data_IF_365074092977
#
_entry.id   IF_365074092977
#
_cell.length_a   1.000
_cell.length_b   1.000
_cell.length_c   1.000
_cell.angle_alpha   90.00
_cell.angle_beta   90.00
_cell.angle_gamma   90.00
#
_symmetry.space_group_name_H-M   'P 1'
#
loop_
_entity.id
_entity.type
_entity.pdbx_description
1 polymer ?
#
# COMPACT_ATOMS: atom_id res chain seq x y z
N UNK A 1 -2.38 -1.43 0.54
CA UNK A 1 -3.24 -0.52 -0.36
C UNK A 1 -2.11 0.57 -0.09
N UNK A 2 -0.95 1.22 -1.42
CA UNK A 2 -0.53 2.17 -1.07
C UNK A 2 -0.53 2.96 -2.43
N UNK A 3 -0.39 4.83 -2.04
CA UNK A 3 -0.64 5.29 -3.42
C UNK A 3 1.38 6.23 -3.15
N UNK A 4 1.52 6.05 -4.17
CA UNK A 4 2.73 6.97 -4.61
C UNK A 4 2.81 7.68 -5.68
N UNK A 5 2.75 9.35 -5.51
CA UNK A 5 2.94 10.23 -6.11
C UNK A 5 4.09 10.75 -6.74
N UNK A 6 4.85 10.98 -7.96
CA UNK A 6 6.41 11.63 -8.37
C UNK A 6 5.67 13.27 -9.20
N UNK A 7 6.89 13.63 -8.95
CA UNK A 7 7.20 14.90 -9.38
C UNK A 7 6.50 15.11 -10.75
N UNK A 8 7.52 14.05 -11.04
CA UNK A 8 7.20 14.04 -12.82
C UNK A 8 6.05 13.24 -13.43
N UNK A 9 5.57 14.25 -14.70
CA UNK A 9 3.91 13.56 -15.77
C UNK A 9 4.63 12.16 -16.34
N UNK A 10 4.49 10.82 -16.20
CA UNK A 10 4.17 9.79 -16.63
C UNK A 10 5.38 9.33 -16.79
N UNK A 11 6.03 8.56 -17.86
CA UNK A 11 7.37 8.14 -17.39
C UNK A 11 8.19 9.03 -17.81
N UNK A 12 9.62 8.99 -17.03
CA UNK A 12 10.57 9.70 -16.94
C UNK A 12 12.17 8.73 -16.97
N UNK A 13 12.85 9.28 -17.84
CA UNK A 13 13.84 8.38 -17.24
C UNK A 13 14.97 9.28 -15.83
N UNK A 14 15.48 8.81 -15.11
CA UNK A 14 16.42 9.17 -14.02
C UNK A 14 17.60 8.93 -14.05
N UNK A 15 18.11 9.78 -13.84
CA UNK A 15 20.20 9.85 -13.67
C UNK A 15 20.33 9.95 -12.34
N UNK A 16 21.73 9.92 -12.13
CA UNK A 16 21.89 9.78 -10.49
C UNK A 16 21.13 9.62 -9.11
N UNK A 17 21.32 10.79 -8.44
CA UNK A 17 20.03 11.11 -7.25
C UNK A 17 18.52 11.26 -7.34
N UNK A 18 18.43 11.79 -8.57
CA UNK A 18 16.71 11.56 -9.07
C UNK A 18 16.15 10.20 -9.31
N UNK A 19 16.97 9.20 -9.48
CA UNK A 19 16.62 8.03 -9.32
C UNK A 19 16.26 7.22 -7.49
N UNK A 20 16.78 8.08 -6.69
CA UNK A 20 16.28 8.06 -5.42
C UNK A 20 16.58 6.44 -4.78
N UNK A 21 16.10 5.70 -4.41
CA UNK A 21 16.60 4.61 -3.97
C UNK A 21 17.26 3.86 -4.40
N UNK A 22 17.60 3.97 -6.18
CA UNK A 22 18.31 3.11 -7.39
C UNK A 22 19.49 4.03 -7.34
N UNK A 23 19.69 4.84 -6.99
CA UNK A 23 20.38 5.87 -7.04
C UNK A 23 21.97 5.07 -6.43
N UNK A 24 23.07 5.80 -7.23
CA UNK A 24 24.18 5.15 -6.90
C UNK A 24 24.73 5.97 -5.37
N UNK A 25 24.30 7.05 -5.08
CA UNK A 25 24.67 7.76 -3.69
C UNK A 25 23.86 6.86 -2.45
N UNK A 26 22.47 6.05 -3.23
CA UNK A 26 21.69 5.54 -2.27
C UNK A 26 20.90 6.10 -1.47
N UNK A 27 20.94 7.58 -2.13
CA UNK A 27 19.70 8.77 -1.29
C UNK A 27 18.12 8.18 -1.58
N UNK A 28 17.30 7.24 -1.03
CA UNK A 28 16.27 6.77 -1.19
C UNK A 28 15.28 8.18 -1.31
N UNK A 29 14.95 9.44 -0.41
CA UNK A 29 14.01 10.28 -0.65
C UNK A 29 14.06 11.47 -1.70
N UNK A 30 15.56 11.39 -2.34
CA UNK A 30 15.57 12.74 -3.02
C UNK A 30 15.05 12.65 -4.85
N UNK A 31 14.90 11.69 -5.40
CA UNK A 31 14.22 11.44 -6.57
C UNK A 31 13.13 12.33 -6.36
N UNK A 32 12.45 11.34 -7.88
CA UNK A 32 11.26 12.48 -8.44
C UNK A 32 10.09 11.26 -8.10
N UNK A 33 10.27 10.60 -7.32
CA UNK A 33 9.05 9.87 -6.73
C UNK A 33 9.35 9.91 -5.45
N UNK A 34 7.64 9.21 -4.64
CA UNK A 34 7.99 8.96 -3.21
C UNK A 34 8.31 7.05 -3.09
N UNK A 35 8.86 6.39 -2.62
CA UNK A 35 9.79 5.28 -2.46
C UNK A 35 8.88 4.43 -1.34
N UNK A 36 7.97 5.23 -0.61
CA UNK A 36 7.74 4.27 0.70
C UNK A 36 5.77 4.48 0.54
N UNK A 37 5.60 5.47 -0.21
CA UNK A 37 3.99 5.96 -0.43
C UNK A 37 3.10 6.46 0.78
N UNK A 38 1.93 6.06 0.87
CA UNK A 38 0.77 6.27 1.95
C UNK A 38 0.17 5.41 2.57
N UNK A 39 0.53 4.06 2.85
CA UNK A 39 0.63 2.64 2.92
C UNK A 39 -0.83 2.71 3.83
N UNK A 40 -2.18 1.60 3.68
CA UNK A 40 -2.88 0.90 4.43
C UNK A 40 -2.67 -0.46 4.55
N UNK A 41 -1.77 -1.19 5.68
CA UNK A 41 -1.80 -2.43 6.04
C UNK A 41 -2.64 -2.78 7.10
N UNK A 42 -3.85 -3.33 6.95
CA UNK A 42 -4.61 -3.15 8.33
C UNK A 42 -3.96 -3.58 9.46
N UNK A 43 -2.93 -5.02 9.56
CA UNK A 43 -1.84 -5.38 10.73
C UNK A 43 -1.30 -4.55 11.02
N UNK A 44 -0.29 -3.70 10.02
CA UNK A 44 0.19 -2.34 10.62
C UNK A 44 -0.51 -0.96 10.70
N UNK A 45 -1.62 -1.20 10.84
CA UNK A 45 -2.98 0.28 11.34
C UNK A 45 -3.84 -0.73 12.71
N UNK A 46 -2.78 -1.70 13.19
CA UNK A 46 -3.19 -2.42 14.42
C UNK A 46 -4.44 -3.38 14.49
N UNK A 47 -4.41 -3.73 13.43
CA UNK A 47 -5.61 -4.91 13.07
C UNK A 47 -5.03 -6.11 12.72
N UNK A 48 -4.06 -6.88 13.26
CA UNK A 48 -3.77 -8.48 12.92
C UNK A 48 -4.95 -9.18 12.53
N UNK A 49 -6.08 -9.24 13.07
CA UNK A 49 -6.73 -10.16 12.99
C UNK A 49 -7.88 -10.05 11.73
N UNK A 50 -7.54 -9.18 11.02
CA UNK A 50 -8.50 -8.27 9.71
C UNK A 50 -8.37 -9.36 8.77
N UNK A 51 -7.28 -9.37 8.19
CA UNK A 51 -6.70 -9.91 6.86
C UNK A 51 -5.85 -11.18 7.12
N UNK A 52 -5.64 -12.47 6.30
CA UNK A 52 -5.23 -13.51 6.72
C UNK A 52 -5.67 -14.69 6.87
N UNK A 53 -5.13 -15.79 7.00
CA UNK A 53 -5.89 -17.21 7.04
C UNK A 53 -7.05 -17.11 8.21
N UNK A 54 -8.22 -18.05 8.01
CA UNK A 54 -9.11 -17.83 9.00
C UNK A 54 -9.13 -16.82 9.64
N UNK A 55 -8.94 -15.47 8.98
CA UNK A 55 -9.48 -13.75 9.81
C UNK A 55 -10.81 -13.39 9.06
N UNK A 56 -11.50 -12.32 9.83
CA UNK A 56 -12.09 -11.45 9.28
C UNK A 56 -12.53 -10.98 7.46
N UNK A 57 -11.38 -11.07 6.65
CA UNK A 57 -10.64 -11.44 5.47
C UNK A 57 -10.04 -12.43 5.04
N UNK A 58 -10.35 -13.30 5.34
CA UNK A 58 -10.25 -14.96 5.11
C UNK A 58 -9.18 -15.39 3.96
N UNK A 59 -8.41 -15.39 4.00
CA UNK A 59 -7.24 -15.21 2.51
C UNK A 59 -6.99 -16.72 1.95
N UNK A 60 -7.69 -17.56 2.76
CA UNK A 60 -8.08 -19.17 2.27
C UNK A 60 -9.30 -19.47 1.48
N UNK A 61 -9.41 -17.72 1.06
CA UNK A 61 -10.80 -18.18 -0.02
C UNK A 61 -10.45 -17.21 -1.02
N UNK A 62 -11.67 -17.22 -1.92
CA UNK A 62 -11.44 -16.02 -3.26
C UNK A 62 -11.88 -14.56 -2.38
N UNK A 63 -11.48 -13.77 -2.62
CA UNK A 63 -11.77 -12.59 -2.01
C UNK A 63 -12.15 -11.38 -3.04
N UNK A 64 -13.32 -10.67 -3.47
CA UNK A 64 -13.55 -9.41 -3.94
C UNK A 64 -12.46 -8.60 -3.37
N UNK A 65 -11.87 -7.76 -3.67
CA UNK A 65 -11.47 -6.22 -3.28
C UNK A 65 -11.70 -4.96 -3.72
N UNK A 66 -12.73 -4.34 -3.63
CA UNK A 66 -13.24 -3.02 -4.27
C UNK A 66 -11.97 -1.60 -3.83
N UNK A 67 -11.83 -1.02 -4.81
CA UNK A 67 -10.94 0.02 -4.42
C UNK A 67 -11.65 1.05 -5.23
N UNK A 68 -11.94 2.63 -4.77
CA UNK A 68 -12.65 3.38 -4.85
C UNK A 68 -11.94 4.69 -4.89
N UNK A 69 -11.88 5.77 -6.12
CA UNK A 69 -11.33 7.03 -5.95
C UNK A 69 -12.24 8.03 -5.84
N UNK A 70 -12.40 9.13 -4.68
CA UNK A 70 -13.12 9.73 -4.16
C UNK A 70 -12.51 11.34 -4.68
N UNK A 71 -13.25 12.14 -4.93
CA UNK A 71 -13.04 13.39 -5.28
C UNK A 71 -13.65 14.31 -4.84
N UNK A 72 -12.87 15.53 -4.74
CA UNK A 72 -13.77 16.63 -3.61
C UNK A 72 -15.41 17.35 -3.71
N UNK A 73 -15.33 16.59 -5.00
CA UNK A 73 -17.10 17.19 -5.65
C UNK A 73 -17.38 16.25 -5.92
N UNK A 74 -17.37 14.95 -6.15
CA UNK A 74 -17.56 13.52 -6.79
C UNK A 74 -17.48 13.56 -8.25
N UNK A 75 -17.21 14.52 -8.52
CA UNK A 75 -16.54 14.83 -10.22
C UNK A 75 -16.01 14.07 -10.52
N UNK A 76 -15.10 13.46 -12.14
CA UNK A 76 -13.91 13.23 -12.45
C UNK A 76 -12.70 13.94 -12.19
N UNK A 77 -13.36 15.48 -12.62
CA UNK A 77 -12.13 16.38 -13.04
C UNK A 77 -12.10 16.65 -11.97
N UNK A 78 -12.32 16.29 -10.79
CA UNK A 78 -12.10 17.06 -9.61
C UNK A 78 -10.62 16.47 -8.68
N UNK A 79 -10.66 17.03 -7.60
CA UNK A 79 -9.40 16.64 -7.05
C UNK A 79 -9.13 15.29 -6.44
N UNK A 80 -8.41 14.22 -6.27
CA UNK A 80 -8.03 13.29 -5.27
C UNK A 80 -8.36 13.23 -3.81
N UNK A 81 -9.09 12.92 -2.92
CA UNK A 81 -8.77 13.72 -1.58
C UNK A 81 -8.95 11.99 -0.63
N UNK A 82 -9.45 10.98 -1.42
CA UNK A 82 -9.83 9.49 -0.64
C UNK A 82 -9.55 8.67 -1.34
N UNK A 83 -9.14 7.23 -1.11
CA UNK A 83 -8.73 6.18 -2.25
C UNK A 83 -9.40 5.22 -0.83
N UNK A 84 -10.61 4.59 -0.82
CA UNK A 84 -11.29 3.53 0.17
C UNK A 84 -11.03 2.08 -0.37
N UNK A 85 -11.16 1.38 0.83
CA UNK A 85 -11.30 0.01 0.01
C UNK A 85 -12.09 -0.53 1.16
N UNK A 86 -13.13 -1.91 0.20
CA UNK A 86 -14.18 -2.53 0.39
C UNK A 86 -13.60 -4.19 0.46
N UNK A 87 -13.87 -5.19 0.97
CA UNK A 87 -13.68 -6.64 0.19
C UNK A 87 -15.41 -7.33 0.33
N UNK A 88 -15.72 -7.91 -0.47
CA UNK A 88 -16.62 -8.96 -0.16
C UNK A 88 -16.18 -10.24 -0.54
N UNK A 89 -16.61 -11.23 0.65
CA UNK A 89 -16.18 -12.57 0.45
C UNK A 89 -17.74 -13.56 0.66
N UNK A 90 -17.68 -14.35 0.56
CA UNK A 90 -18.99 -15.31 0.00
C UNK A 90 -20.28 -14.43 0.31
N UNK A 91 -20.59 -13.37 -1.15
CA UNK A 91 -21.58 -12.35 -0.67
C UNK A 91 -21.75 -11.57 0.87
N UNK A 92 -20.56 -11.78 1.75
CA UNK A 92 -20.60 -10.88 2.90
C UNK A 92 -19.85 -9.53 2.43
N UNK A 93 -20.27 -8.38 2.85
CA UNK A 93 -19.86 -7.37 2.29
C UNK A 93 -18.84 -7.10 4.09
N UNK A 94 -17.82 -6.69 3.62
CA UNK A 94 -16.53 -6.57 4.57
C UNK A 94 -16.16 -5.05 4.63
N UNK A 95 -16.06 -4.01 5.69
CA UNK A 95 -15.83 -2.59 5.55
C UNK A 95 -13.95 -3.06 5.70
N UNK A 96 -13.86 -1.82 5.55
CA UNK A 96 -11.85 -1.79 5.69
C UNK A 96 -12.02 -1.66 7.09
N UNK A 97 -11.02 -1.90 7.90
CA UNK A 97 -10.76 -1.82 9.77
C UNK A 97 -10.24 -0.04 9.71
N UNK A 98 -10.76 0.53 10.49
CA UNK A 98 -10.25 1.87 11.16
C UNK A 98 -8.69 1.17 12.10
N UNK A 99 -7.95 2.32 11.73
CA UNK A 99 -6.47 2.45 12.24
C UNK A 99 -6.98 2.40 13.75
N UNK A 100 -6.13 1.53 14.65
CA UNK A 100 -6.13 0.89 15.71
C UNK A 100 -4.68 1.07 16.52
N UNK A 101 -4.29 2.64 16.27
CA UNK A 101 -2.75 2.67 16.71
C UNK A 101 -2.82 3.98 17.43
N UNK A 102 -2.21 4.34 18.43
CA UNK A 102 -2.19 5.26 19.82
C UNK A 102 -2.26 7.05 18.89
N UNK A 103 -2.02 8.07 19.33
CA UNK A 103 -2.33 9.03 18.56
C UNK A 103 -2.26 9.43 17.18
N UNK A 104 -3.19 8.48 16.49
CA UNK A 104 -3.66 8.47 15.16
C UNK A 104 -5.25 8.61 15.05
N UNK A 105 -5.86 9.31 14.54
CA UNK A 105 -7.48 9.12 14.07
C UNK A 105 -8.04 8.35 14.11
N UNK A 106 -9.38 8.07 14.01
CA UNK A 106 -9.70 6.51 13.43
C UNK A 106 -10.27 6.55 12.00
N UNK A 107 -9.79 6.50 11.33
CA UNK A 107 -9.68 6.47 9.60
C UNK A 107 -9.70 4.77 9.06
N UNK A 108 -10.32 4.77 8.36
CA UNK A 108 -10.43 3.33 7.61
C UNK A 108 -10.30 3.92 5.95
N UNK A 109 -9.08 4.75 5.48
CA UNK A 109 -8.91 4.95 3.79
C UNK A 109 -7.60 5.62 3.94
N UNK A 110 -7.33 5.91 3.20
CA UNK A 110 -6.29 6.94 2.26
C UNK A 110 -6.91 8.08 2.31
N UNK A 111 -6.75 9.46 3.40
CA UNK A 111 -6.63 10.93 2.66
C UNK A 111 -5.16 11.54 3.34
N UNK A 112 -5.19 12.94 2.69
CA UNK A 112 -3.77 13.49 3.26
C UNK A 112 -3.52 13.60 4.96
N UNK A 113 -4.74 13.76 5.34
CA UNK A 113 -4.67 13.77 7.10
C UNK A 113 -4.22 12.53 7.40
N UNK A 114 -4.91 10.98 7.48
CA UNK A 114 -3.93 9.84 7.55
C UNK A 114 -3.16 9.57 7.39
N UNK A 115 -2.44 9.74 6.27
CA UNK A 115 -0.93 9.70 5.62
C UNK A 115 -0.07 11.00 6.64
N UNK A 116 -0.19 11.76 6.78
CA UNK A 116 0.44 12.95 7.54
C UNK A 116 0.75 12.04 9.15
N UNK A 117 -0.31 11.92 10.23
CA UNK A 117 -0.47 11.70 11.23
C UNK A 117 -0.13 10.15 11.26
N UNK A 118 -0.47 8.92 10.11
CA UNK A 118 0.69 8.26 10.52
C UNK A 118 1.82 8.09 10.34
N UNK A 119 2.68 9.15 9.36
CA UNK A 119 4.02 9.22 9.00
C UNK A 119 4.35 9.97 10.27
N UNK A 120 3.81 10.52 10.80
CA UNK A 120 4.38 11.56 12.27
C UNK A 120 4.46 10.52 13.38
N UNK A 121 3.34 9.91 13.55
CA UNK A 121 3.73 8.53 14.70
C UNK A 121 4.62 7.62 14.47
N UNK A 122 4.28 7.46 13.11
CA UNK A 122 5.42 5.75 12.86
C UNK A 122 7.02 6.68 12.63
N UNK A 123 7.21 7.99 12.71
CA UNK A 123 8.45 8.36 12.27
C UNK A 123 9.04 8.17 11.08
N UNK A 124 8.62 8.03 10.70
CA UNK A 124 8.45 7.58 8.64
C UNK A 124 8.84 9.04 8.35
N UNK A 125 9.67 8.87 7.21
CA UNK A 125 9.32 10.19 6.66
C UNK A 125 8.70 10.95 5.85
N UNK A 126 8.34 12.06 5.51
CA UNK A 126 6.72 12.63 4.71
C UNK A 126 6.96 12.88 3.47
N UNK A 127 7.84 12.01 2.60
CA UNK A 127 7.85 11.74 1.26
C UNK A 127 6.53 12.30 0.12
N UNK A 128 5.33 11.37 0.75
CA UNK A 128 4.13 11.48 -0.03
C UNK A 128 3.76 12.94 -0.05
N UNK A 129 3.66 13.69 0.52
CA UNK A 129 3.37 15.59 0.47
C UNK A 129 4.48 16.20 -0.06
N UNK A 130 5.68 15.80 0.20
CA UNK A 130 6.40 16.75 -0.83
C UNK A 130 6.64 16.30 -2.14
N UNK A 131 5.78 15.13 -2.44
CA UNK A 131 5.89 14.89 -4.19
C UNK A 131 4.49 14.69 -4.69
N UNK A 132 3.38 15.64 -3.81
CA UNK A 132 2.61 16.41 -4.37
C UNK A 132 1.23 15.58 -4.00
N UNK A 133 1.39 14.34 -3.17
CA UNK A 133 0.51 13.70 -2.48
C UNK A 133 -0.87 13.44 -3.30
N UNK A 134 -2.06 13.11 -2.63
CA UNK A 134 -3.31 12.84 -2.85
C UNK A 134 -3.18 13.50 -4.53
N UNK A 135 -3.43 14.56 -4.50
CA UNK A 135 -3.51 15.55 -5.44
C UNK A 135 -2.68 15.13 -7.05
N UNK A 136 -1.22 14.58 -6.34
CA UNK A 136 -0.63 14.67 -7.70
C UNK A 136 -1.08 12.79 -8.21
N UNK A 137 -1.63 12.18 -7.34
CA UNK A 137 -2.05 10.37 -7.63
C UNK A 137 -3.05 10.81 -8.84
N UNK A 138 -4.00 11.59 -8.15
CA UNK A 138 -5.31 11.95 -8.88
C UNK A 138 -4.96 12.33 -10.35
N UNK A 139 -4.07 13.86 -10.61
CA UNK A 139 -3.39 14.09 -11.64
C UNK A 139 -2.97 12.62 -12.61
N UNK A 140 -2.30 11.69 -12.07
CA UNK A 140 -1.76 10.57 -12.76
C UNK A 140 -2.84 9.77 -13.06
N UNK A 141 -3.98 8.66 -12.09
CA UNK A 141 -5.01 8.69 -12.59
C UNK A 141 -5.55 9.07 -13.95
N UNK A 142 -6.06 10.62 -13.71
CA UNK A 142 -6.61 11.71 -14.83
C UNK A 142 -5.91 11.33 -15.89
N UNK A 143 -4.80 11.22 -16.20
CA UNK A 143 -3.79 11.27 -17.52
C UNK A 143 -4.28 9.58 -17.98
N UNK A 144 -4.50 8.36 -17.20
CA UNK A 144 -4.68 7.33 -17.39
C UNK A 144 -3.44 6.25 -16.84
N UNK A 145 -3.64 5.07 -16.43
CA UNK A 145 -2.76 4.14 -16.10
C UNK A 145 -2.54 2.96 -16.56
N UNK A 146 -1.74 2.64 -16.84
CA UNK A 146 -1.81 1.23 -16.84
C UNK A 146 -2.03 0.09 -16.01
N UNK A 147 -2.70 -0.91 -15.93
CA UNK A 147 -3.14 -2.47 -14.88
C UNK A 147 -1.67 -2.74 -15.38
N UNK A 148 -1.38 -3.51 -14.29
CA UNK A 148 -0.49 -4.40 -13.96
C UNK A 148 -0.67 -5.13 -12.59
N UNK A 149 -0.29 -7.21 -12.81
CA UNK A 149 -0.48 -8.35 -12.52
C UNK A 149 1.26 -8.32 -12.35
N UNK A 150 1.57 -8.71 -10.98
CA UNK A 150 2.82 -9.47 -10.99
C UNK A 150 2.63 -10.84 -9.93
N UNK A 151 3.69 -11.22 -9.87
CA UNK A 151 3.78 -12.27 -8.88
C UNK A 151 5.68 -12.27 -8.18
N UNK A 152 6.16 -11.86 -7.64
CA UNK A 152 7.61 -11.57 -7.10
C UNK A 152 7.69 -11.77 -5.46
N UNK A 153 9.04 -12.23 -5.40
CA UNK A 153 9.77 -12.41 -4.14
C UNK A 153 10.74 -11.06 -4.25
N UNK A 154 11.44 -10.85 -2.73
CA UNK A 154 11.98 -9.42 -2.75
C UNK A 154 13.33 -9.35 -2.53
N UNK A 155 14.05 -9.34 -3.45
CA UNK A 155 15.60 -9.51 -3.73
C UNK A 155 16.40 -8.79 -2.17
N UNK A 156 15.32 -7.10 -2.02
CA UNK A 156 16.30 -6.11 -1.02
C UNK A 156 15.85 -6.48 0.13
N UNK A 157 14.75 -6.73 0.68
CA UNK A 157 14.17 -6.33 1.72
C UNK A 157 13.38 -7.58 2.26
N UNK A 158 12.95 -8.86 1.57
CA UNK A 158 12.64 -10.18 1.59
C UNK A 158 11.23 -10.09 2.16
N UNK A 159 10.49 -9.35 1.25
CA UNK A 159 9.01 -8.91 1.61
C UNK A 159 8.84 -8.49 3.15
N UNK A 160 9.83 -8.40 4.06
CA UNK A 160 9.27 -7.66 5.40
C UNK A 160 8.71 -6.67 5.76
N UNK A 161 8.69 -5.81 4.67
CA UNK A 161 8.70 -4.46 5.09
C UNK A 161 6.50 -4.73 4.62
N UNK A 162 6.00 -5.90 4.23
CA UNK A 162 4.98 -6.36 3.82
C UNK A 162 4.01 -6.90 5.06
N UNK A 163 4.92 -7.98 5.28
CA UNK A 163 4.31 -9.20 6.31
C UNK A 163 5.18 -9.74 7.23
N UNK A 164 6.09 -8.92 7.73
CA UNK A 164 6.45 -9.00 8.86
C UNK A 164 7.43 -7.89 10.05
N UNK A 165 7.99 -8.08 10.98
CA UNK A 165 8.44 -6.72 11.48
C UNK A 165 9.73 -5.93 10.55
N UNK A 166 9.58 -4.69 10.08
CA UNK A 166 10.41 -3.94 9.35
C UNK A 166 10.57 -2.40 9.79
N UNK A 167 12.03 -1.96 10.23
CA UNK A 167 13.18 -2.71 9.72
C UNK A 167 13.32 -4.64 10.95
N UNK A 168 14.43 -5.38 10.22
CA UNK A 168 14.50 -5.92 10.70
C UNK A 168 15.19 -5.77 11.99
N UNK A 169 15.29 -6.01 13.74
CA UNK A 169 15.60 -6.24 14.35
C UNK A 169 15.07 -4.89 15.53
N UNK A 170 14.08 -4.14 14.76
CA UNK A 170 13.55 -2.83 15.43
C UNK A 170 12.92 -3.18 16.63
N UNK A 171 12.65 -2.69 17.95
CA UNK A 171 11.53 -2.82 18.86
C UNK A 171 10.25 -2.90 18.19
N UNK A 172 9.58 -4.32 18.20
CA UNK A 172 7.92 -4.06 17.99
C UNK A 172 6.71 -3.99 18.29
N UNK A 173 7.80 -2.99 19.57
CA UNK A 173 6.48 -2.23 20.45
C UNK A 173 6.33 -0.46 19.73
N UNK A 174 7.24 -0.55 18.69
CA UNK A 174 7.00 0.82 18.10
C UNK A 174 6.24 0.45 17.08
N UNK A 175 5.17 1.68 17.10
CA UNK A 175 3.64 1.30 15.84
C UNK A 175 4.58 1.79 14.73
N UNK A 176 4.24 1.12 13.80
CA UNK A 176 4.62 1.03 12.30
C UNK A 176 5.05 -0.31 11.47
N UNK A 177 6.12 -0.83 13.23
CA UNK A 177 6.93 -1.77 12.57
C UNK A 177 6.37 -3.27 12.47
N UNK A 178 5.52 -3.64 12.98
CA UNK A 178 4.85 -5.15 12.84
C UNK A 178 3.53 -4.68 12.05
N UNK A 179 4.04 -5.60 10.77
CA UNK A 179 3.36 -5.49 9.19
C UNK A 179 2.40 -6.77 8.75
N UNK A 180 3.32 -7.71 9.79
CA UNK A 180 2.83 -9.19 9.28
C UNK A 180 3.04 -9.84 10.77
N UNK A 181 2.58 -11.51 10.25
CA UNK A 181 2.93 -12.45 11.31
C UNK A 181 4.25 -13.16 11.05
N UNK A 182 4.95 -13.05 9.60
CA UNK A 182 5.96 -13.72 9.36
C UNK A 182 6.95 -13.82 9.95
N UNK A 183 8.20 -14.51 10.19
CA UNK A 183 9.11 -13.79 11.20
C UNK A 183 10.17 -13.22 10.28
N UNK A 184 11.47 -12.63 10.87
CA UNK A 184 12.10 -11.67 10.32
C UNK A 184 13.37 -12.20 9.37
N UNK A 185 13.63 -13.93 9.56
CA UNK A 185 14.43 -14.86 8.82
C UNK A 185 13.69 -15.23 7.40
N UNK A 186 12.21 -14.98 7.41
CA UNK A 186 11.51 -15.08 6.35
C UNK A 186 11.81 -14.80 4.99
N UNK A 187 11.65 -15.25 3.51
CA UNK A 187 11.70 -14.07 2.41
C UNK A 187 12.75 -13.92 1.63
N UNK A 188 13.82 -14.56 1.85
CA UNK A 188 14.57 -14.97 1.31
C UNK A 188 14.54 -15.60 0.16
N UNK A 189 15.36 -14.98 -1.44
CA UNK A 189 14.36 -15.57 -2.14
C UNK A 189 14.83 -17.13 -2.73
N UNK A 190 16.35 -17.38 -2.34
CA UNK A 190 16.75 -18.47 -2.65
C UNK A 190 15.62 -19.68 -1.77
N UNK A 191 15.55 -19.04 -0.42
CA UNK A 191 14.26 -20.37 0.53
C UNK A 191 13.23 -20.27 -0.44
N UNK A 192 12.23 -19.28 -0.88
CA UNK A 192 10.53 -19.12 -0.87
C UNK A 192 11.02 -19.97 -2.43
N UNK A 193 11.61 -19.62 -3.04
CA UNK A 193 11.47 -20.35 -4.77
C UNK A 193 11.71 -21.52 -4.90
N UNK A 194 13.49 -22.42 -3.52
CA UNK A 194 12.58 -24.34 -3.29
C UNK A 194 11.88 -24.37 -2.73
N UNK A 195 11.08 -23.76 -1.84
CA UNK A 195 9.89 -23.88 -0.90
C UNK A 195 8.68 -24.17 -1.75
N UNK A 196 8.93 -22.98 -2.13
CA UNK A 196 7.03 -22.92 -3.22
C UNK A 196 7.31 -22.60 -4.05
N UNK A 197 7.60 -23.61 -5.35
CA UNK A 197 7.78 -23.01 -6.38
C UNK A 197 6.55 -23.69 -7.65
N UNK A 198 5.62 -24.07 -6.82
CA UNK A 198 4.21 -24.03 -7.59
C UNK A 198 3.32 -22.76 -7.01
N UNK A 199 3.94 -22.05 -6.49
CA UNK A 199 2.82 -20.63 -5.91
C UNK A 199 2.44 -19.71 -7.35
N UNK A 200 1.01 -20.03 -6.88
CA UNK A 200 0.62 -18.86 -7.99
C UNK A 200 -0.58 -17.53 -7.65
N UNK A 201 -1.28 -16.94 -8.50
CA UNK A 201 -2.29 -16.10 -8.15
C UNK A 201 -3.20 -16.23 -9.03
N UNK A 202 -4.66 -16.17 -8.47
CA UNK A 202 -5.54 -15.61 -9.72
C UNK A 202 -6.27 -14.49 -9.35
N UNK A 203 -6.11 -13.61 -10.68
CA UNK A 203 -6.85 -12.53 -10.45
C UNK A 203 -7.95 -12.74 -11.30
N UNK A 204 -9.59 -12.16 -11.20
CA UNK A 204 -10.73 -12.67 -11.88
C UNK A 204 -11.55 -11.81 -11.90
N UNK A 205 -12.70 -11.74 -12.80
CA UNK A 205 -13.36 -11.21 -12.89
C UNK A 205 -13.34 -9.04 -12.35
N UNK A 206 -12.40 -8.74 -12.83
CA UNK A 206 -12.39 -7.18 -13.26
C UNK A 206 -13.27 -6.68 -13.87
N UNK A 207 -13.91 -5.73 -12.53
CA UNK A 207 -14.97 -4.73 -12.81
C UNK A 207 -14.55 -3.42 -12.54
N UNK A 208 -14.61 -2.38 -13.61
CA UNK A 208 -14.73 -0.70 -13.28
C UNK A 208 -15.97 -0.01 -13.73
N UNK A 209 -16.07 1.05 -13.12
CA UNK A 209 -17.40 1.71 -12.95
C UNK A 209 -17.36 3.05 -12.43
N UNK A 210 -18.85 3.64 -12.01
CA UNK A 210 -19.31 4.58 -11.32
C UNK A 210 -18.90 3.82 -9.86
N UNK A 211 -18.69 4.64 -8.84
CA UNK A 211 -18.87 4.14 -7.61
C UNK A 211 -20.16 3.67 -7.07
N UNK A 212 -19.91 2.22 -6.45
CA UNK A 212 -21.18 1.50 -6.13
C UNK A 212 -21.48 0.48 -7.48
N UNK A 213 -21.20 0.39 -8.33
CA UNK A 213 -21.55 -0.26 -9.55
C UNK A 213 -20.84 -1.49 -9.76
N UNK A 214 -19.54 -1.95 -9.05
CA UNK A 214 -18.93 -3.07 -9.08
C UNK A 214 -18.61 -4.13 -7.88
N UNK A 215 -19.62 -4.16 -6.47
CA UNK A 215 -19.93 -4.99 -6.02
C UNK A 215 -20.89 -6.33 -6.53
#
# INVERSE_FOLDING_TARGET
MTAHPCLNQGRSRCEEDDCGALAPSGTRYDGFCDPDGCDFNPCRMGNPSFYGPGKIADTTKKLTVVTQFITSDGTPSASLVEIRRKYNQNAVPISNPHINIPNISSFDSITSTSCDQQKTVFGDMPSFQAKGGLNAVGEALRRGMVLAFSIYDDQDAHMLWLDSQYPPGANPSLSGVTRGTCATTTGVPADVEAMYPNSSVMISNIKFGPIGSTV
#
